data_IF_316428467397
#
_entry.id   IF_316428467397
#
_cell.length_a   1.000
_cell.length_b   1.000
_cell.length_c   1.000
_cell.angle_alpha   90.00
_cell.angle_beta   90.00
_cell.angle_gamma   90.00
#
_symmetry.space_group_name_H-M   'P 1'
#
loop_
_entity.id
_entity.type
_entity.pdbx_description
1 polymer ?
#
# COMPACT_ATOMS: atom_id res chain seq x y z
N UNK A 1 19.38 -18.08 18.89
CA UNK A 1 19.95 -19.03 17.62
C UNK A 1 18.23 -18.87 16.94
N UNK A 2 17.59 -17.86 16.48
CA UNK A 2 17.20 -17.55 15.88
C UNK A 2 16.75 -16.74 14.69
N UNK A 3 16.87 -17.38 13.83
CA UNK A 3 16.87 -16.24 12.48
C UNK A 3 15.89 -17.31 11.32
N UNK A 4 15.06 -16.83 12.16
CA UNK A 4 13.63 -16.78 10.86
C UNK A 4 14.35 -15.02 10.28
N UNK A 5 14.70 -15.57 8.87
CA UNK A 5 14.43 -14.21 8.04
C UNK A 5 12.88 -14.43 7.41
N UNK A 6 12.05 -13.99 7.87
CA UNK A 6 10.98 -13.48 7.43
C UNK A 6 11.13 -12.45 6.45
N UNK A 7 11.65 -12.37 5.12
CA UNK A 7 11.88 -11.71 3.68
C UNK A 7 10.09 -11.71 3.49
N UNK A 8 9.10 -10.72 4.36
CA UNK A 8 8.52 -9.92 3.75
C UNK A 8 9.11 -8.44 3.30
N UNK A 9 9.04 -8.02 2.34
CA UNK A 9 9.59 -6.68 2.05
C UNK A 9 8.54 -6.07 2.45
N UNK A 10 8.23 -5.98 3.10
CA UNK A 10 6.93 -4.65 3.87
C UNK A 10 8.12 -3.76 4.18
N UNK A 11 8.68 -2.94 3.54
CA UNK A 11 8.99 -1.80 4.17
C UNK A 11 9.68 -0.78 2.75
N UNK A 12 9.03 0.36 2.68
CA UNK A 12 9.01 1.48 1.85
C UNK A 12 7.55 1.65 0.81
N UNK A 13 6.51 1.87 1.86
CA UNK A 13 5.27 2.08 0.79
C UNK A 13 5.60 4.32 1.19
N UNK A 14 5.71 4.70 -0.04
CA UNK A 14 6.36 6.44 0.50
C UNK A 14 5.48 7.73 0.01
N UNK A 15 4.27 6.72 -1.09
CA UNK A 15 2.86 7.50 -1.95
C UNK A 15 1.78 6.41 -2.26
N UNK A 16 1.05 7.21 -2.24
CA UNK A 16 -0.20 6.32 -2.44
C UNK A 16 -0.91 7.84 -3.40
N UNK A 17 -1.30 7.20 -4.21
CA UNK A 17 -2.18 8.21 -5.36
C UNK A 17 -4.02 7.66 -5.17
N UNK A 18 -4.73 8.59 -5.43
CA UNK A 18 -6.02 8.42 -4.96
C UNK A 18 -6.98 9.74 -5.76
N UNK A 19 -7.90 9.01 -6.62
CA UNK A 19 -8.95 10.35 -6.83
C UNK A 19 -10.16 10.45 -6.16
N UNK A 20 -10.47 11.51 -5.61
CA UNK A 20 -12.22 11.82 -5.15
C UNK A 20 -12.91 11.67 -6.41
N UNK A 21 -14.38 11.45 -5.55
CA UNK A 21 -15.54 11.44 -6.08
C UNK A 21 -16.19 12.04 -5.36
N UNK A 22 -16.49 13.76 -6.30
CA UNK A 22 -17.55 14.88 -5.38
C UNK A 22 -18.98 14.09 -5.29
N UNK A 23 -18.77 13.53 -3.94
CA UNK A 23 -20.51 13.15 -3.23
C UNK A 23 -21.03 14.49 -3.37
N UNK A 24 -22.35 14.47 -4.12
CA UNK A 24 -23.25 15.63 -3.70
C UNK A 24 -23.80 15.12 -2.27
N UNK A 25 -23.36 15.28 -1.69
CA UNK A 25 -23.73 15.44 -0.06
C UNK A 25 -24.84 17.15 -0.29
N UNK A 26 -25.97 17.13 -0.83
CA UNK A 26 -26.81 18.33 0.41
C UNK A 26 -26.85 17.93 1.96
N UNK A 27 -26.51 18.87 2.19
CA UNK A 27 -26.81 18.64 3.66
C UNK A 27 -28.34 18.80 3.96
N UNK A 28 -28.64 17.54 5.08
CA UNK A 28 -29.97 17.41 5.38
C UNK A 28 -29.20 18.35 6.90
N UNK A 29 -30.38 18.52 6.75
CA UNK A 29 -30.95 19.76 8.42
C UNK A 29 -30.83 18.35 9.19
N UNK A 30 -30.49 18.80 10.43
CA UNK A 30 -30.61 17.40 11.44
C UNK A 30 -32.23 17.41 12.82
N UNK A 31 -32.49 16.70 12.14
CA UNK A 31 -32.95 15.62 13.53
C UNK A 31 -32.34 14.65 13.97
N UNK A 32 -32.74 14.02 15.49
CA UNK A 32 -31.80 12.64 16.07
C UNK A 32 -32.19 11.61 15.39
N UNK A 33 -31.83 10.69 15.80
CA UNK A 33 -32.34 9.19 15.85
C UNK A 33 -32.83 8.62 14.17
N UNK A 34 -31.32 7.54 13.92
CA UNK A 34 -31.35 6.39 13.68
C UNK A 34 -29.96 6.03 13.21
N UNK A 35 -29.42 5.47 13.73
CA UNK A 35 -27.89 4.92 14.15
C UNK A 35 -28.60 3.26 12.50
N UNK A 36 -28.53 3.48 11.54
CA UNK A 36 -28.12 2.71 10.21
C UNK A 36 -27.21 3.05 8.86
N UNK A 37 -26.38 1.81 8.68
CA UNK A 37 -25.53 2.12 7.42
C UNK A 37 -24.35 2.38 7.19
N UNK A 38 -23.39 2.54 8.34
CA UNK A 38 -22.19 2.24 8.17
C UNK A 38 -21.48 1.15 7.26
N UNK A 39 -21.13 1.11 6.20
CA UNK A 39 -20.81 0.04 5.40
C UNK A 39 -19.23 -0.03 5.81
N UNK A 40 -19.39 -1.11 7.34
CA UNK A 40 -18.36 -1.84 7.76
C UNK A 40 -16.98 -2.54 6.80
N UNK A 41 -16.23 -2.11 6.71
CA UNK A 41 -15.14 -2.57 5.75
C UNK A 41 -14.40 -2.57 6.70
N UNK A 42 -14.92 -4.45 6.88
CA UNK A 42 -13.94 -5.23 7.47
C UNK A 42 -12.61 -5.80 7.05
N UNK A 43 -11.49 -5.46 7.47
CA UNK A 43 -10.24 -5.70 7.16
C UNK A 43 -9.63 -7.46 7.90
N UNK A 44 -10.05 -8.14 7.04
CA UNK A 44 -9.95 -9.12 7.52
C UNK A 44 -8.12 -9.90 7.54
N UNK A 45 -7.73 -9.44 8.32
CA UNK A 45 -5.79 -10.03 8.71
C UNK A 45 -6.52 -11.46 9.28
N UNK A 46 -6.20 -12.37 8.20
CA UNK A 46 -6.35 -13.79 8.60
C UNK A 46 -5.04 -13.90 9.26
N UNK A 47 -4.70 -14.29 10.84
CA UNK A 47 -3.31 -14.39 11.10
C UNK A 47 -4.08 -16.67 11.07
N UNK A 48 -3.42 -16.88 10.34
CA UNK A 48 -3.31 -18.27 10.32
C UNK A 48 -2.38 -18.77 11.27
N UNK A 49 -3.15 -19.21 12.49
CA UNK A 49 -2.93 -19.59 13.77
C UNK A 49 -2.52 -21.35 12.83
N UNK A 50 -1.11 -21.65 12.82
CA UNK A 50 -0.72 -22.94 12.29
C UNK A 50 -0.63 -24.41 13.12
N UNK A 51 -1.89 -24.82 12.78
CA UNK A 51 -1.91 -26.24 13.45
C UNK A 51 -2.37 -27.31 12.52
N UNK A 52 -1.08 -27.55 11.53
CA UNK A 52 -1.51 -29.27 11.41
C UNK A 52 -2.16 -29.34 10.13
N UNK A 53 -2.36 -28.85 8.58
CA UNK A 53 -2.85 -29.41 7.96
C UNK A 53 -2.41 -29.02 7.11
N UNK A 54 -1.34 -29.60 5.67
CA UNK A 54 -0.72 -29.47 4.59
C UNK A 54 -1.59 -29.16 3.44
N UNK A 55 -2.05 -27.99 3.60
CA UNK A 55 -2.60 -27.27 2.28
C UNK A 55 -1.12 -26.38 1.75
N UNK A 56 -0.72 -26.67 0.65
CA UNK A 56 0.25 -26.14 -0.33
C UNK A 56 -0.77 -24.81 -0.41
N UNK A 57 -0.55 -23.84 0.49
CA UNK A 57 -1.04 -22.40 0.42
C UNK A 57 -0.68 -21.40 -0.75
N UNK A 58 -1.74 -22.11 -2.01
CA UNK A 58 -1.02 -20.90 -2.88
C UNK A 58 -1.09 -19.28 -2.78
N UNK A 59 0.40 -18.95 -2.76
CA UNK A 59 -0.01 -17.77 -2.76
C UNK A 59 -0.61 -16.62 -3.37
N UNK A 60 -1.18 -15.73 -2.74
CA UNK A 60 -2.35 -15.38 -3.34
C UNK A 60 -2.05 -13.69 -4.44
N UNK A 61 -2.43 -13.67 -5.25
CA UNK A 61 -1.64 -12.52 -6.22
C UNK A 61 -0.64 -13.02 -7.13
N UNK A 62 -0.11 -14.36 -6.94
CA UNK A 62 1.32 -14.69 -7.13
C UNK A 62 1.43 -15.22 -9.14
N UNK A 63 -0.38 -14.93 -9.51
CA UNK A 63 -0.28 -14.83 -10.85
C UNK A 63 -0.91 -14.34 -11.66
N UNK A 64 -1.11 -14.05 -12.70
CA UNK A 64 -2.12 -13.32 -13.71
C UNK A 64 -3.31 -13.42 -13.19
N UNK A 65 -4.09 -14.47 -12.77
CA UNK A 65 -5.69 -14.86 -13.42
C UNK A 65 -5.76 -14.89 -12.02
N UNK A 66 -5.50 -14.76 -10.88
CA UNK A 66 -5.33 -13.97 -9.46
C UNK A 66 -5.79 -12.16 -9.82
N UNK A 67 -4.96 -12.00 -10.37
CA UNK A 67 -4.74 -10.47 -11.14
C UNK A 67 -6.07 -9.90 -11.92
N UNK A 68 -6.48 -10.53 -12.48
CA UNK A 68 -7.78 -10.53 -13.62
C UNK A 68 -8.81 -10.85 -12.68
N UNK A 69 -9.02 -11.69 -12.16
CA UNK A 69 -9.71 -12.16 -11.12
C UNK A 69 -10.51 -10.38 -10.06
N UNK A 70 -9.20 -10.15 -9.86
CA UNK A 70 -9.36 -9.05 -8.98
C UNK A 70 -9.89 -8.20 -9.50
N UNK A 71 -9.57 -7.04 -10.71
CA UNK A 71 -9.71 -6.43 -11.82
C UNK A 71 -11.07 -6.46 -12.29
N UNK A 72 -11.59 -7.98 -12.54
CA UNK A 72 -13.04 -8.05 -12.65
C UNK A 72 -13.84 -7.56 -11.77
N UNK A 73 -13.21 -8.27 -10.07
CA UNK A 73 -14.05 -7.85 -8.79
C UNK A 73 -14.45 -6.46 -8.69
N UNK A 74 -13.39 -5.77 -8.64
CA UNK A 74 -13.18 -4.41 -9.07
C UNK A 74 -13.73 -3.55 -10.05
N UNK A 75 -14.70 -4.43 -11.06
CA UNK A 75 -15.60 -3.91 -12.16
C UNK A 75 -14.49 -3.02 -13.35
N UNK A 76 -13.28 -3.33 -13.36
CA UNK A 76 -12.69 -3.36 -14.37
C UNK A 76 -12.52 -4.32 -15.51
N UNK A 77 -13.44 -5.01 -15.10
CA UNK A 77 -13.36 -6.43 -16.29
C UNK A 77 -13.77 -5.40 -18.09
N UNK A 78 -12.63 -5.91 -19.21
CA UNK A 78 -12.74 -5.09 -20.28
C UNK A 78 -12.36 -3.86 -20.12
N UNK A 79 -11.94 -3.27 -18.93
CA UNK A 79 -11.13 -2.00 -19.43
C UNK A 79 -9.60 -1.96 -19.97
N UNK A 80 -9.16 -1.51 -20.93
CA UNK A 80 -7.96 -1.05 -21.58
C UNK A 80 -7.18 -0.65 -21.02
N UNK A 81 -7.41 0.42 -19.96
CA UNK A 81 -6.84 1.26 -18.84
C UNK A 81 -6.05 0.59 -17.90
N UNK A 82 -6.14 -0.96 -17.37
CA UNK A 82 -5.22 -1.23 -16.53
C UNK A 82 -4.96 -2.63 -17.41
N UNK A 83 -3.43 -3.41 -17.33
CA UNK A 83 -2.60 -4.37 -17.40
C UNK A 83 -2.20 -4.81 -16.77
N UNK A 84 -1.76 -6.07 -16.48
CA UNK A 84 -1.44 -7.39 -15.91
C UNK A 84 0.23 -6.98 -16.45
N UNK A 85 1.18 -7.00 -15.64
CA UNK A 85 3.17 -6.68 -16.44
C UNK A 85 3.30 -8.29 -15.72
N UNK A 86 3.83 -8.77 -16.00
CA UNK A 86 5.25 -9.88 -15.45
C UNK A 86 6.09 -9.50 -15.34
N UNK A 87 7.30 -9.70 -14.38
CA UNK A 87 8.52 -9.23 -13.95
C UNK A 87 9.43 -10.30 -15.42
N UNK A 88 9.10 -11.34 -15.49
CA UNK A 88 10.37 -12.27 -16.49
C UNK A 88 9.77 -11.76 -18.20
N UNK A 89 9.31 -10.97 -18.59
CA UNK A 89 9.02 -10.35 -19.60
C UNK A 89 10.32 -8.57 -20.07
N UNK A 90 10.56 -8.60 -18.20
CA UNK A 90 11.96 -7.26 -17.83
C UNK A 90 13.35 -7.88 -18.10
N UNK A 91 13.40 -9.36 -17.80
CA UNK A 91 14.62 -9.36 -18.32
C UNK A 91 15.28 -9.26 -20.14
N UNK A 92 16.25 -9.06 -19.87
CA UNK A 92 17.21 -8.59 -21.34
C UNK A 92 17.23 -10.27 -22.05
N UNK A 93 17.17 -10.19 -23.07
CA UNK A 93 17.65 -11.43 -23.90
C UNK A 93 19.11 -12.07 -23.63
N UNK A 94 19.86 -11.30 -23.36
CA UNK A 94 21.38 -11.33 -22.40
C UNK A 94 21.57 -11.96 -21.19
N UNK A 95 20.60 -11.66 -20.36
CA UNK A 95 20.41 -12.17 -19.02
C UNK A 95 19.49 -13.63 -18.88
N UNK A 96 18.61 -13.95 -19.70
CA UNK A 96 18.14 -15.84 -20.06
C UNK A 96 18.97 -16.72 -20.40
N UNK A 97 20.28 -16.21 -20.42
CA UNK A 97 21.32 -17.42 -20.80
C UNK A 97 22.29 -17.87 -19.68
N UNK A 98 21.84 -16.70 -18.53
CA UNK A 98 22.18 -17.03 -16.94
C UNK A 98 21.06 -17.09 -15.77
N UNK A 99 21.07 -18.53 -15.56
CA UNK A 99 19.82 -18.96 -15.04
C UNK A 99 19.94 -18.32 -13.42
N UNK A 100 18.64 -17.40 -13.34
CA UNK A 100 17.95 -17.36 -12.28
C UNK A 100 16.87 -16.18 -12.84
N UNK A 101 15.94 -16.00 -13.00
CA UNK A 101 14.92 -14.73 -13.05
C UNK A 101 15.27 -13.80 -12.13
N UNK A 102 16.18 -12.66 -12.72
CA UNK A 102 16.53 -11.50 -12.58
C UNK A 102 14.89 -10.82 -12.20
N UNK A 103 14.85 -10.34 -10.81
CA UNK A 103 13.14 -9.66 -10.90
C UNK A 103 13.82 -8.06 -10.69
N UNK A 104 13.16 -7.58 -11.86
CA UNK A 104 13.14 -6.21 -12.47
C UNK A 104 13.09 -5.32 -11.60
N UNK A 105 12.16 -5.68 -10.11
CA UNK A 105 12.13 -4.98 -9.24
C UNK A 105 12.17 -6.01 -8.48
N UNK A 106 12.97 -6.07 -7.33
CA UNK A 106 13.18 -6.77 -6.16
C UNK A 106 11.81 -6.92 -5.23
N UNK A 107 11.40 -6.04 -4.87
CA UNK A 107 10.63 -5.68 -4.11
C UNK A 107 9.04 -5.60 -4.07
N UNK A 108 8.91 -6.17 -6.27
CA UNK A 108 7.32 -6.64 -6.67
C UNK A 108 7.35 -7.81 -6.19
N UNK A 109 5.53 -8.09 -6.31
CA UNK A 109 5.39 -9.82 -6.78
C UNK A 109 5.32 -10.12 -8.43
N UNK A 110 5.58 -11.17 -8.51
CA UNK A 110 6.02 -11.53 -9.92
C UNK A 110 4.98 -10.63 -11.03
N UNK A 111 4.02 -10.80 -10.69
CA UNK A 111 2.70 -10.32 -11.40
C UNK A 111 2.53 -8.80 -10.97
N UNK A 112 2.27 -7.91 -11.40
CA UNK A 112 1.21 -6.79 -10.82
C UNK A 112 0.55 -5.99 -12.03
N UNK A 113 -0.10 -4.82 -11.60
CA UNK A 113 -0.75 -4.12 -12.58
C UNK A 113 -0.32 -2.87 -12.55
N UNK A 114 0.08 -1.89 -14.19
CA UNK A 114 0.32 -1.02 -14.63
C UNK A 114 -1.35 -0.20 -15.17
N UNK A 115 -0.88 0.51 -15.12
CA UNK A 115 -1.74 1.57 -16.62
C UNK A 115 -1.52 0.93 -17.45
N UNK A 116 -2.82 0.71 -18.69
CA UNK A 116 -2.54 0.32 -20.13
C UNK A 116 -1.71 0.95 -21.08
N UNK A 117 -1.39 2.05 -20.95
CA UNK A 117 -0.88 2.77 -21.71
C UNK A 117 0.13 2.93 -21.50
N UNK A 118 1.09 2.43 -20.25
CA UNK A 118 2.56 2.48 -20.21
C UNK A 118 2.83 1.34 -20.51
N UNK A 119 4.01 1.22 -21.59
CA UNK A 119 4.49 0.81 -22.37
C UNK A 119 5.91 -0.41 -21.82
N UNK A 120 6.34 -0.98 -22.22
CA UNK A 120 7.58 -2.17 -21.36
C UNK A 120 8.55 -0.84 -21.01
N UNK A 121 9.10 0.06 -22.52
CA UNK A 121 10.18 1.10 -22.66
C UNK A 121 10.02 2.03 -21.10
N UNK A 122 9.02 2.69 -20.57
CA UNK A 122 8.55 3.27 -19.81
C UNK A 122 8.86 2.97 -18.43
N UNK A 123 7.96 1.52 -18.49
CA UNK A 123 8.35 0.79 -17.40
C UNK A 123 9.99 0.62 -16.89
N UNK A 124 10.51 0.60 -17.68
CA UNK A 124 12.36 0.50 -17.63
C UNK A 124 12.72 1.46 -16.91
N UNK A 125 12.22 2.82 -17.90
CA UNK A 125 12.89 4.13 -17.11
C UNK A 125 12.28 4.33 -16.08
N UNK A 126 11.23 4.45 -15.73
CA UNK A 126 10.45 4.60 -14.51
C UNK A 126 11.22 3.57 -12.94
N UNK A 127 11.54 2.25 -13.32
CA UNK A 127 12.35 1.78 -12.61
C UNK A 127 13.71 2.39 -12.32
N UNK A 128 14.35 3.27 -13.34
CA UNK A 128 15.67 3.77 -12.81
C UNK A 128 15.58 5.22 -11.92
N UNK A 129 14.07 5.88 -11.82
CA UNK A 129 13.64 7.36 -11.51
C UNK A 129 13.13 7.37 -10.18
N UNK A 130 12.49 5.89 -10.03
CA UNK A 130 11.70 6.08 -8.85
C UNK A 130 13.01 5.10 -7.55
N UNK A 131 12.65 5.35 -6.56
CA UNK A 131 13.55 4.50 -5.51
C UNK A 131 13.15 3.07 -5.10
N UNK A 132 14.43 2.56 -4.75
CA UNK A 132 14.01 1.56 -4.67
C UNK A 132 13.67 -0.11 -5.97
N UNK A 133 13.27 1.22 -7.38
CA UNK A 133 12.95 0.98 -8.46
C UNK A 133 11.09 0.68 -8.37
N UNK A 134 10.89 1.43 -7.29
CA UNK A 134 9.02 1.26 -6.76
C UNK A 134 8.38 2.16 -7.52
N UNK A 135 7.67 2.61 -8.85
CA UNK A 135 7.13 3.14 -9.72
C UNK A 135 5.59 2.82 -9.09
N UNK A 136 4.67 3.38 -9.56
CA UNK A 136 3.22 3.55 -9.01
C UNK A 136 2.79 2.30 -9.58
N UNK A 137 2.44 1.36 -9.35
CA UNK A 137 1.62 0.34 -9.21
C UNK A 137 -0.06 0.12 -8.84
N UNK A 138 -0.91 -0.58 -9.32
CA UNK A 138 -2.31 -0.21 -8.98
C UNK A 138 -2.49 -2.23 -7.91
N UNK A 139 -3.47 -1.14 -6.72
CA UNK A 139 -3.86 -1.51 -5.28
C UNK A 139 -4.75 -2.27 -5.67
N UNK A 140 -5.99 -0.96 -5.96
CA UNK A 140 -7.29 -1.83 -5.86
C UNK A 140 -8.21 -0.10 -6.62
N UNK A 141 -9.61 -0.66 -6.50
CA UNK A 141 -9.96 0.80 -7.25
C UNK A 141 -11.40 -0.05 -6.64
N UNK A 142 -12.56 0.99 -6.67
CA UNK A 142 -13.78 1.31 -6.61
C UNK A 142 -14.75 0.94 -7.61
N UNK A 143 -16.02 0.24 -7.54
CA UNK A 143 -16.83 0.33 -8.55
C UNK A 143 -16.96 1.86 -9.11
N UNK A 144 -17.05 3.03 -8.09
CA UNK A 144 -17.15 3.98 -7.90
C UNK A 144 -16.34 4.92 -9.81
N UNK A 145 -15.00 4.16 -9.41
CA UNK A 145 -13.76 4.56 -10.41
C UNK A 145 -12.68 5.12 -10.01
N UNK A 146 -12.53 5.02 -8.67
CA UNK A 146 -11.56 5.56 -8.09
C UNK A 146 -10.23 4.12 -8.12
N UNK A 147 -9.69 4.67 -8.53
CA UNK A 147 -8.07 4.11 -8.50
C UNK A 147 -7.07 4.30 -7.38
N UNK A 148 -6.51 3.38 -6.86
CA UNK A 148 -5.55 3.29 -5.76
C UNK A 148 -4.21 2.95 -6.18
N UNK A 149 -3.07 3.91 -6.14
CA UNK A 149 -2.06 2.98 -6.64
C UNK A 149 -0.70 3.19 -5.63
N UNK A 150 -0.52 2.64 -4.91
CA UNK A 150 1.68 3.06 -4.50
C UNK A 150 2.53 2.80 -5.03
N UNK A 151 3.17 3.44 -4.64
CA UNK A 151 4.89 3.91 -5.21
C UNK A 151 6.24 4.05 -4.01
N UNK A 152 7.04 4.56 -4.30
CA UNK A 152 8.50 5.18 -3.48
C UNK A 152 8.31 6.40 -3.81
N UNK A 153 9.02 7.43 -3.18
CA UNK A 153 9.58 8.90 -3.61
C UNK A 153 9.66 8.62 -4.88
N UNK A 154 10.35 9.68 -5.78
CA UNK A 154 11.06 9.76 -7.11
C UNK A 154 12.51 9.77 -6.00
N UNK A 155 13.51 9.72 -6.86
CA UNK A 155 14.88 9.74 -6.46
C UNK A 155 14.81 11.19 -6.20
N UNK A 156 15.80 11.25 -5.05
CA UNK A 156 16.41 12.96 -4.73
C UNK A 156 17.01 13.67 -5.80
N UNK A 157 17.53 12.91 -6.46
CA UNK A 157 18.37 13.38 -7.95
C UNK A 157 17.75 13.66 -9.42
N UNK A 158 16.44 13.42 -8.89
CA UNK A 158 15.25 13.32 -9.87
C UNK A 158 13.88 14.53 -9.88
N UNK A 159 14.36 15.34 -9.55
CA UNK A 159 12.99 15.92 -9.13
C UNK A 159 13.25 17.05 -10.37
N UNK A 160 14.69 17.15 -10.47
CA UNK A 160 15.00 17.98 -11.34
C UNK A 160 14.85 17.60 -13.02
N UNK A 161 15.12 16.36 -12.88
CA UNK A 161 14.78 15.24 -13.96
C UNK A 161 13.45 15.69 -15.06
N UNK A 162 13.23 15.93 -15.72
CA UNK A 162 12.22 16.34 -17.34
C UNK A 162 11.56 15.03 -17.44
N UNK A 163 12.13 14.26 -17.60
CA UNK A 163 11.96 12.58 -17.86
C UNK A 163 11.17 12.02 -16.73
N UNK A 164 11.24 11.74 -15.75
CA UNK A 164 11.05 11.53 -14.38
C UNK A 164 9.52 12.48 -14.07
N UNK A 165 9.66 13.53 -14.34
CA UNK A 165 8.39 14.42 -14.63
C UNK A 165 7.41 13.81 -15.76
N UNK A 166 8.29 13.68 -16.63
CA UNK A 166 6.95 13.51 -17.64
C UNK A 166 6.40 12.38 -17.36
N UNK A 167 7.33 11.46 -16.99
CA UNK A 167 6.22 9.84 -16.83
C UNK A 167 5.58 9.68 -16.18
N UNK A 168 5.49 10.48 -14.94
CA UNK A 168 4.84 10.71 -13.43
C UNK A 168 3.74 11.35 -14.03
N UNK A 169 3.75 12.64 -15.11
CA UNK A 169 2.49 12.81 -15.55
C UNK A 169 1.41 12.35 -16.61
N UNK A 170 2.58 11.62 -16.87
CA UNK A 170 1.54 10.61 -18.06
C UNK A 170 0.93 9.41 -17.62
N UNK A 171 1.42 8.84 -16.31
CA UNK A 171 1.04 8.09 -15.35
C UNK A 171 -0.59 8.53 -14.70
N UNK A 172 -0.29 9.88 -14.20
CA UNK A 172 -1.84 10.99 -13.78
C UNK A 172 -2.56 10.97 -14.67
N UNK A 173 -2.54 10.79 -15.89
CA UNK A 173 -2.96 10.79 -17.20
C UNK A 173 -3.30 9.95 -17.21
N UNK A 174 -2.88 8.67 -17.09
CA UNK A 174 -3.92 6.98 -17.39
C UNK A 174 -5.05 6.64 -16.66
N UNK A 175 -4.33 7.15 -14.89
CA UNK A 175 -5.42 7.29 -13.93
C UNK A 175 -6.50 7.86 -14.36
N UNK A 176 -5.92 9.23 -14.97
CA UNK A 176 -7.38 10.26 -14.81
C UNK A 176 -8.17 9.89 -15.59
N UNK A 177 -7.82 9.22 -16.98
CA UNK A 177 -9.06 8.27 -18.07
C UNK A 177 -9.40 7.16 -17.67
N UNK A 178 -8.54 6.27 -16.80
CA UNK A 178 -9.44 5.14 -16.27
C UNK A 178 -10.50 5.51 -14.94
N UNK A 179 -10.45 6.87 -14.54
CA UNK A 179 -11.36 6.98 -13.33
C UNK A 179 -12.97 7.51 -14.13
N UNK A 180 -13.83 7.36 -13.51
CA UNK A 180 -15.15 7.93 -13.61
C UNK A 180 -15.51 9.17 -13.69
N UNK A 181 -14.27 10.03 -12.77
CA UNK A 181 -13.98 11.68 -12.45
C UNK A 181 -13.92 12.25 -13.37
N UNK A 182 -12.71 11.73 -14.20
CA UNK A 182 -11.69 12.27 -14.67
C UNK A 182 -11.07 13.42 -14.08
N UNK A 183 -10.83 13.21 -12.92
CA UNK A 183 -10.17 14.38 -12.37
C UNK A 183 -8.99 13.67 -12.17
N UNK A 184 -7.54 14.59 -12.24
CA UNK A 184 -6.03 13.86 -11.49
C UNK A 184 -6.35 13.24 -10.38
N UNK A 185 -5.34 12.39 -10.26
CA UNK A 185 -5.14 11.48 -8.88
C UNK A 185 -4.52 12.49 -8.07
N UNK A 186 -4.82 12.91 -6.53
CA UNK A 186 -4.00 12.80 -5.67
C UNK A 186 -3.10 12.50 -4.92
N UNK A 187 -1.45 12.77 -4.81
CA UNK A 187 -0.34 12.55 -4.40
C UNK A 187 -0.83 12.40 -2.45
N UNK A 188 -0.59 11.61 -1.87
CA UNK A 188 -0.65 11.30 -0.64
C UNK A 188 0.43 10.73 -0.20
N UNK A 189 1.32 11.62 0.52
CA UNK A 189 3.00 11.73 0.89
C UNK A 189 2.77 11.06 2.25
N UNK A 190 3.42 10.15 2.22
CA UNK A 190 3.44 9.39 3.88
C UNK A 190 5.03 10.07 4.37
N UNK A 191 4.86 10.47 5.84
CA UNK A 191 6.21 10.63 6.75
C UNK A 191 7.43 10.03 7.16
N UNK A 192 8.39 10.31 5.97
CA UNK A 192 9.51 9.72 6.25
C UNK A 192 10.31 9.36 7.65
N UNK A 193 9.96 10.28 8.41
CA UNK A 193 10.22 9.84 10.24
C UNK A 193 9.61 8.92 10.72
N UNK A 194 8.15 8.28 10.08
CA UNK A 194 7.37 6.74 10.31
C UNK A 194 8.49 6.12 9.80
N UNK A 195 9.60 5.17 10.33
CA UNK A 195 10.08 4.17 10.34
C UNK A 195 9.54 2.47 10.75
N UNK A 196 10.63 1.40 10.26
CA UNK A 196 9.87 0.45 11.27
C UNK A 196 10.34 0.20 12.19
N UNK A 197 11.94 1.04 12.61
CA UNK A 197 12.74 1.23 13.45
C UNK A 197 11.73 2.00 14.48
N UNK A 198 11.20 3.00 14.05
CA UNK A 198 10.16 3.87 15.12
C UNK A 198 9.16 2.96 15.65
N UNK A 199 8.23 2.31 14.76
CA UNK A 199 7.22 1.82 15.04
C UNK A 199 7.51 0.37 16.20
N UNK A 200 8.33 -0.57 15.48
CA UNK A 200 9.24 -1.25 16.96
C UNK A 200 9.63 -0.57 18.17
N UNK A 201 10.42 0.36 18.44
CA UNK A 201 10.10 0.44 19.35
C UNK A 201 9.37 1.53 19.64
N UNK A 202 8.42 2.16 19.26
CA UNK A 202 6.98 2.35 20.09
C UNK A 202 6.40 1.25 20.76
N UNK A 203 6.13 -0.28 19.50
CA UNK A 203 5.38 -1.24 19.91
C UNK A 203 6.21 -1.98 21.20
N UNK A 204 7.87 -2.02 21.70
CA UNK A 204 7.63 -2.74 22.53
C UNK A 204 8.07 -1.80 23.56
N UNK A 205 8.02 -0.32 23.92
CA UNK A 205 7.83 0.32 24.94
C UNK A 205 6.41 0.30 25.77
N UNK A 206 5.54 -0.28 24.35
CA UNK A 206 4.13 -0.37 24.98
C UNK A 206 3.86 -1.90 26.00
N UNK A 207 4.54 -2.72 25.32
CA UNK A 207 4.65 -4.23 25.43
C UNK A 207 5.32 -4.44 26.67
N UNK A 208 6.25 -3.55 27.13
CA UNK A 208 6.86 -3.43 28.46
C UNK A 208 6.22 -2.72 29.47
N UNK A 209 5.27 -1.57 28.98
CA UNK A 209 4.50 -1.10 29.70
C UNK A 209 2.95 -2.27 30.45
N UNK A 210 2.83 -2.73 29.33
CA UNK A 210 1.71 -3.67 29.85
C UNK A 210 2.25 -5.23 30.03
N UNK A 211 3.52 -5.27 30.38
CA UNK A 211 3.82 -6.57 30.89
C UNK A 211 4.02 -6.02 32.15
N UNK A 212 3.39 -6.90 33.11
CA UNK A 212 2.98 -6.47 34.28
C UNK A 212 3.45 -7.81 35.59
N UNK A 213 4.14 -7.71 36.50
CA UNK A 213 4.51 -8.71 37.21
C UNK A 213 4.45 -8.55 38.54
N UNK A 214 3.62 -7.76 39.13
CA UNK A 214 3.51 -8.18 39.91
C UNK A 214 1.85 -7.15 40.46
N UNK A 215 1.03 -6.81 41.91
CA UNK A 215 -0.09 -6.24 42.00
C UNK A 215 0.76 -4.86 42.58
N UNK A 216 1.67 -4.40 43.19
CA UNK A 216 2.55 -2.93 43.56
C UNK A 216 3.08 -2.28 41.95
N UNK A 217 3.53 -3.03 41.06
CA UNK A 217 3.72 -2.29 39.82
C UNK A 217 2.72 -2.14 39.40
N UNK A 218 1.51 -2.90 39.12
CA UNK A 218 0.53 -2.62 38.51
C UNK A 218 0.20 -1.34 39.29
N UNK A 219 -0.04 -0.84 40.87
CA UNK A 219 -0.84 0.49 41.33
C UNK A 219 -0.04 1.12 41.22
N UNK A 220 1.89 1.37 41.51
CA UNK A 220 2.29 2.35 40.83
C UNK A 220 1.78 2.75 39.37
N UNK A 221 1.79 1.46 38.24
CA UNK A 221 1.67 2.16 36.81
C UNK A 221 0.15 3.27 36.65
N UNK A 222 -0.63 2.70 37.53
CA UNK A 222 -2.25 3.37 37.03
C UNK A 222 -2.10 4.51 37.53
N UNK A 223 -1.42 5.16 38.31
CA UNK A 223 -1.70 6.42 38.77
C UNK A 223 -1.38 7.55 38.05
N UNK A 224 -0.46 7.21 36.59
CA UNK A 224 0.22 7.60 35.34
C UNK A 224 -0.25 6.89 34.25
N UNK A 225 -1.27 6.09 34.17
CA UNK A 225 -1.39 5.06 33.19
C UNK A 225 -1.33 5.96 31.91
N UNK A 226 -2.23 6.61 31.73
CA UNK A 226 -2.37 7.52 30.48
C UNK A 226 -1.27 7.98 29.80
N UNK A 227 -0.81 9.10 31.24
CA UNK A 227 0.59 9.43 30.35
C UNK A 227 1.70 8.94 30.27
N UNK A 228 2.00 7.53 30.88
CA UNK A 228 2.95 6.30 30.23
C UNK A 228 2.53 5.95 28.82
N UNK A 229 1.58 5.76 28.87
CA UNK A 229 0.56 4.72 27.43
C UNK A 229 1.32 5.97 26.35
N UNK A 230 0.84 7.64 26.61
CA UNK A 230 1.16 8.66 25.44
C UNK A 230 2.37 8.60 25.34
N UNK A 231 3.30 8.59 26.49
CA UNK A 231 4.77 8.75 26.24
C UNK A 231 5.49 7.31 25.52
N UNK A 232 4.72 5.87 24.99
CA UNK A 232 5.45 5.24 24.15
C UNK A 232 5.43 5.50 23.01
N UNK A 233 4.76 6.48 22.56
CA UNK A 233 4.73 7.42 20.92
C UNK A 233 3.58 5.82 20.10
N UNK A 234 2.99 5.08 20.96
CA UNK A 234 2.22 4.26 20.02
C UNK A 234 1.02 4.42 19.55
N UNK A 235 -0.21 5.17 20.20
CA UNK A 235 -1.16 5.61 19.59
C UNK A 235 -0.80 6.87 19.10
N UNK A 236 0.30 7.75 19.12
CA UNK A 236 0.34 9.14 17.90
C UNK A 236 0.51 7.72 16.57
N UNK A 237 1.58 7.11 16.66
CA UNK A 237 1.90 6.47 14.87
C UNK A 237 0.20 5.61 14.70
N UNK A 238 -0.08 5.09 15.55
CA UNK A 238 -1.43 4.09 15.35
C UNK A 238 -2.65 5.24 14.64
N UNK A 239 -2.36 6.73 15.14
CA UNK A 239 -3.65 7.89 14.73
C UNK A 239 -2.88 8.29 13.81
N UNK A 240 -2.07 8.69 13.30
CA UNK A 240 -1.15 9.02 12.08
C UNK A 240 -1.05 7.89 10.38
N UNK A 241 -1.28 6.71 10.95
CA UNK A 241 -1.62 5.87 9.75
C UNK A 241 -2.88 6.14 9.72
N UNK A 242 -4.23 5.98 10.57
CA UNK A 242 -5.73 6.01 10.47
C UNK A 242 -5.68 7.44 9.98
N UNK A 243 -5.27 8.22 10.48
CA UNK A 243 -5.54 9.96 9.47
C UNK A 243 -4.95 9.44 8.04
N UNK A 244 -4.06 9.04 7.58
CA UNK A 244 -3.69 9.04 6.74
C UNK A 244 -4.26 7.94 5.49
N UNK A 245 -4.89 7.14 6.29
CA UNK A 245 -6.20 6.05 5.92
C UNK A 245 -7.08 6.60 5.07
N UNK A 246 -7.90 7.16 6.33
CA UNK A 246 -8.66 8.17 6.27
C UNK A 246 -8.79 9.13 4.90
N UNK A 247 -7.93 10.12 4.83
CA UNK A 247 -7.27 11.37 3.43
C UNK A 247 -7.55 10.19 2.17
N UNK A 248 -7.74 9.41 2.29
CA UNK A 248 -7.22 8.44 0.89
C UNK A 248 -8.53 7.54 0.77
N UNK A 249 -9.64 7.95 1.35
CA UNK A 249 -10.76 7.39 1.16
C UNK A 249 -11.97 8.30 1.10
#
# INVERSE_FOLDING_TARGET
MFEEQWEIPLCSIHSIYYAPVKSRFRKPAVPQEEISSYQRFEVVIKFRDSFMHTVTAEVSFNDAKSWAAELLRCGLSGSYHWRIASQAFHASERERYQQETQKFVHSYPMYYVVPGDIGLHELNRMAEHWQLSRFPVWVWSSLDGVSLLRSSNLASNTEVNWEAKSLNDKVLECVRRASKSGELPHRLVLNDEVTVVKIAAAYDRLRRLCSVDSHEQFAARDKDWLARVNHTGWLQLVSYCLSKASEAV
#
